data_IF_288477024791
#
_entry.id   IF_288477024791
#
_cell.length_a   1.000
_cell.length_b   1.000
_cell.length_c   1.000
_cell.angle_alpha   90.00
_cell.angle_beta   90.00
_cell.angle_gamma   90.00
#
_symmetry.space_group_name_H-M   'P 1'
#
loop_
_entity.id
_entity.type
_entity.pdbx_description
1 polymer ?
#
# COMPACT_ATOMS: atom_id res chain seq x y z
N UNK A 1 10.14 -20.62 -94.51
CA UNK A 1 10.25 -20.27 -92.79
C UNK A 1 9.16 -19.53 -92.38
N UNK A 2 8.77 -20.55 -91.37
CA UNK A 2 7.75 -20.75 -90.36
C UNK A 2 6.71 -19.17 -90.60
N UNK A 3 5.78 -20.18 -90.01
CA UNK A 3 4.90 -20.38 -88.91
C UNK A 3 3.46 -21.61 -88.39
N UNK A 4 3.14 -22.40 -87.86
CA UNK A 4 2.15 -21.99 -87.03
C UNK A 4 2.46 -22.84 -85.52
N UNK A 5 2.59 -22.02 -84.73
CA UNK A 5 2.65 -22.41 -83.06
C UNK A 5 1.19 -22.95 -82.65
N UNK A 6 0.92 -24.12 -82.20
CA UNK A 6 -0.05 -24.36 -81.15
C UNK A 6 -0.46 -24.32 -80.28
N UNK A 7 -1.49 -23.67 -79.77
CA UNK A 7 -1.41 -23.52 -78.37
C UNK A 7 -2.37 -24.76 -77.86
N UNK A 8 -0.75 -25.13 -76.84
CA UNK A 8 -1.98 -26.58 -76.00
C UNK A 8 -2.55 -25.69 -74.50
N UNK A 9 -3.71 -25.21 -75.10
CA UNK A 9 -4.48 -25.27 -73.47
C UNK A 9 -4.81 -26.91 -72.55
N UNK A 10 -4.23 -27.53 -71.61
CA UNK A 10 -4.25 -28.22 -70.76
C UNK A 10 -5.18 -27.58 -70.02
N UNK A 11 -6.58 -28.40 -70.54
CA UNK A 11 -7.90 -28.29 -69.09
C UNK A 11 -7.45 -28.99 -68.29
N UNK A 12 -6.97 -28.63 -67.40
CA UNK A 12 -7.19 -29.63 -66.00
C UNK A 12 -8.30 -30.23 -65.25
N UNK A 13 -8.50 -31.27 -65.74
CA UNK A 13 -9.47 -32.03 -65.17
C UNK A 13 -10.00 -31.78 -63.79
N UNK A 14 -10.68 -30.84 -63.31
CA UNK A 14 -11.55 -30.63 -61.97
C UNK A 14 -12.28 -32.04 -62.28
N UNK A 15 -11.68 -33.00 -61.30
CA UNK A 15 -12.80 -33.27 -60.04
C UNK A 15 -13.50 -32.74 -59.35
N UNK A 16 -14.57 -33.13 -60.08
CA UNK A 16 -16.15 -32.73 -59.28
C UNK A 16 -16.31 -33.85 -58.28
N UNK A 17 -15.47 -34.23 -56.72
CA UNK A 17 -16.51 -34.85 -56.15
C UNK A 17 -17.27 -34.71 -55.59
N UNK A 18 -17.99 -35.70 -55.18
CA UNK A 18 -19.41 -35.67 -54.89
C UNK A 18 -19.64 -35.78 -53.33
N UNK A 19 -19.98 -34.70 -52.65
CA UNK A 19 -19.93 -33.85 -51.26
C UNK A 19 -19.90 -36.03 -50.16
N UNK A 20 -19.53 -36.62 -50.00
CA UNK A 20 -19.73 -37.78 -49.52
C UNK A 20 -20.25 -37.70 -47.77
N UNK A 21 -21.67 -38.12 -47.36
CA UNK A 21 -22.04 -38.07 -45.57
C UNK A 21 -20.77 -37.80 -44.87
N UNK A 22 -19.61 -39.16 -45.18
CA UNK A 22 -18.16 -39.59 -44.12
C UNK A 22 -17.64 -38.05 -44.62
N UNK A 23 -17.52 -36.90 -45.43
CA UNK A 23 -16.85 -35.82 -45.12
C UNK A 23 -17.20 -34.85 -44.66
N UNK A 24 -18.75 -34.70 -44.24
CA UNK A 24 -19.16 -33.59 -43.89
C UNK A 24 -19.08 -34.29 -42.18
N UNK A 25 -19.32 -34.95 -41.95
CA UNK A 25 -19.35 -35.73 -40.64
C UNK A 25 -17.56 -35.71 -39.90
N UNK A 26 -17.13 -36.00 -41.00
CA UNK A 26 -15.55 -35.58 -40.35
C UNK A 26 -15.41 -34.10 -40.17
N UNK A 27 -15.88 -33.51 -40.90
CA UNK A 27 -15.71 -31.62 -40.73
C UNK A 27 -16.19 -31.38 -39.84
N UNK A 28 -17.31 -31.93 -39.43
CA UNK A 28 -18.16 -31.40 -37.97
C UNK A 28 -17.29 -31.84 -37.00
N UNK A 29 -17.22 -33.05 -37.13
CA UNK A 29 -16.76 -33.53 -35.41
C UNK A 29 -14.89 -32.95 -35.42
N UNK A 30 -14.11 -32.36 -36.53
CA UNK A 30 -13.19 -31.75 -36.38
C UNK A 30 -13.81 -30.02 -35.80
N UNK A 31 -14.34 -29.63 -36.83
CA UNK A 31 -15.34 -28.41 -36.13
C UNK A 31 -15.44 -28.15 -34.30
N UNK A 32 -16.15 -29.48 -34.21
CA UNK A 32 -16.67 -29.39 -33.12
C UNK A 32 -15.45 -29.40 -31.78
N UNK A 33 -14.50 -30.03 -32.19
CA UNK A 33 -13.33 -30.30 -31.43
C UNK A 33 -12.73 -28.97 -31.10
N UNK A 34 -12.43 -28.29 -32.33
CA UNK A 34 -11.55 -26.69 -32.41
C UNK A 34 -12.74 -25.88 -31.79
N UNK A 35 -13.50 -25.78 -31.87
CA UNK A 35 -14.40 -24.85 -30.62
C UNK A 35 -14.68 -25.37 -29.22
N UNK A 36 -14.17 -26.62 -28.82
CA UNK A 36 -14.19 -26.69 -27.47
C UNK A 36 -12.94 -25.78 -27.13
N UNK A 37 -12.03 -26.75 -28.18
CA UNK A 37 -10.29 -25.99 -27.42
C UNK A 37 -10.27 -24.39 -27.70
N UNK A 38 -11.35 -23.95 -28.38
CA UNK A 38 -10.80 -22.72 -28.79
C UNK A 38 -11.88 -21.71 -27.45
N UNK A 39 -13.14 -22.41 -26.63
CA UNK A 39 -13.89 -21.72 -25.92
C UNK A 39 -12.80 -21.82 -24.42
N UNK A 40 -12.40 -22.97 -24.19
CA UNK A 40 -11.51 -23.45 -22.98
C UNK A 40 -10.07 -22.30 -23.47
N UNK A 41 -9.55 -22.03 -24.35
CA UNK A 41 -8.38 -21.10 -24.35
C UNK A 41 -8.64 -19.94 -23.96
N UNK A 42 -10.03 -19.77 -24.65
CA UNK A 42 -11.01 -18.24 -24.79
C UNK A 42 -10.66 -18.20 -22.71
N UNK A 43 -11.75 -18.57 -21.93
CA UNK A 43 -11.83 -18.89 -20.59
C UNK A 43 -10.19 -19.26 -19.58
N UNK A 44 -9.25 -19.68 -20.26
CA UNK A 44 -8.36 -19.53 -19.91
C UNK A 44 -7.48 -18.05 -19.74
N UNK A 45 -7.80 -17.71 -20.38
CA UNK A 45 -7.23 -16.43 -21.18
C UNK A 45 -7.92 -15.15 -19.98
N UNK A 46 -9.03 -15.47 -20.45
CA UNK A 46 -10.01 -14.53 -19.61
C UNK A 46 -9.64 -14.24 -17.90
N UNK A 47 -9.66 -15.90 -17.55
CA UNK A 47 -9.37 -15.83 -15.92
C UNK A 47 -7.67 -15.44 -15.81
N UNK A 48 -6.91 -15.14 -16.89
CA UNK A 48 -5.78 -15.22 -16.56
C UNK A 48 -5.28 -13.39 -16.57
N UNK A 49 -6.49 -12.91 -17.01
CA UNK A 49 -6.49 -11.52 -17.29
C UNK A 49 -7.25 -10.83 -16.31
N UNK A 50 -7.80 -11.29 -15.34
CA UNK A 50 -8.95 -10.73 -14.15
C UNK A 50 -7.78 -11.14 -13.27
N UNK A 51 -6.83 -12.08 -12.95
CA UNK A 51 -5.69 -12.38 -11.83
C UNK A 51 -4.87 -11.19 -11.71
N UNK A 52 -4.18 -11.05 -13.14
CA UNK A 52 -3.28 -9.78 -13.44
C UNK A 52 -4.06 -8.72 -13.52
N UNK A 53 -4.91 -8.64 -13.33
CA UNK A 53 -5.89 -6.96 -13.29
C UNK A 53 -6.35 -6.72 -11.80
N UNK A 54 -6.45 -8.03 -10.62
CA UNK A 54 -6.60 -7.77 -9.64
C UNK A 54 -5.27 -7.46 -8.66
N UNK A 55 -4.19 -8.13 -8.76
CA UNK A 55 -2.60 -8.18 -8.64
C UNK A 55 -2.57 -7.01 -9.02
N UNK A 56 -2.73 -6.03 -10.70
CA UNK A 56 -2.40 -5.04 -10.89
C UNK A 56 -2.59 -3.57 -9.62
N UNK A 57 -4.14 -3.95 -9.68
CA UNK A 57 -5.26 -2.84 -8.34
C UNK A 57 -4.07 -2.96 -7.22
N UNK A 58 -4.10 -4.25 -6.49
CA UNK A 58 -3.23 -4.46 -5.38
C UNK A 58 -1.99 -3.81 -4.80
N UNK A 59 -1.04 -3.76 -6.16
CA UNK A 59 -0.04 -2.84 -6.53
C UNK A 59 0.13 -1.71 -6.25
N UNK A 60 -1.03 -1.19 -7.03
CA UNK A 60 -1.20 0.12 -7.00
C UNK A 60 -2.02 1.19 -5.45
N UNK A 61 -2.62 0.09 -4.74
CA UNK A 61 -3.34 0.52 -4.00
C UNK A 61 -1.81 0.02 -3.07
N UNK A 62 -0.67 -0.74 -2.75
CA UNK A 62 0.66 -0.54 -1.87
C UNK A 62 1.22 0.68 -2.36
N UNK A 63 1.47 0.82 -3.72
CA UNK A 63 2.41 2.14 -3.63
C UNK A 63 1.55 3.06 -3.43
N UNK A 64 -0.06 3.55 -3.45
CA UNK A 64 -0.47 4.87 -2.43
C UNK A 64 -0.35 4.35 -1.13
N UNK A 65 -0.70 3.38 -0.81
CA UNK A 65 -0.08 3.17 1.40
C UNK A 65 1.27 3.99 0.97
N UNK A 66 2.16 3.49 0.45
CA UNK A 66 3.40 3.98 0.71
C UNK A 66 3.51 5.45 0.31
N UNK A 67 3.25 6.16 -0.54
CA UNK A 67 3.28 7.49 -0.89
C UNK A 67 2.41 8.41 0.47
N UNK A 68 1.08 7.90 0.68
CA UNK A 68 0.80 8.46 1.81
C UNK A 68 1.27 8.48 3.23
N UNK A 69 2.45 6.79 3.85
CA UNK A 69 2.85 6.82 4.93
C UNK A 69 3.76 7.44 4.87
N UNK A 70 4.79 7.81 3.90
CA UNK A 70 5.86 8.89 2.77
C UNK A 70 5.61 10.35 3.30
N UNK A 71 4.77 10.83 3.10
CA UNK A 71 3.91 12.16 3.13
C UNK A 71 3.67 12.65 5.06
N UNK A 72 2.87 11.87 5.28
CA UNK A 72 2.54 11.91 6.78
C UNK A 72 3.66 11.54 7.92
N UNK A 73 5.07 10.97 7.43
CA UNK A 73 5.97 10.91 8.34
C UNK A 73 6.48 12.27 8.16
N UNK A 74 7.16 12.67 6.70
CA UNK A 74 7.74 14.13 6.56
C UNK A 74 7.20 14.97 6.92
N UNK A 75 6.17 14.97 7.44
CA UNK A 75 5.10 16.24 8.17
C UNK A 75 4.77 16.04 9.68
N UNK A 76 5.85 14.52 10.32
CA UNK A 76 5.23 14.63 11.35
C UNK A 76 6.06 15.89 12.67
N UNK A 77 4.94 15.67 13.56
CA UNK A 77 4.91 16.98 14.75
C UNK A 77 6.47 16.55 15.35
N UNK A 78 6.63 17.39 15.85
CA UNK A 78 7.80 17.66 16.80
C UNK A 78 7.60 17.67 18.22
N UNK A 79 8.05 16.54 18.95
CA UNK A 79 7.84 16.10 20.36
C UNK A 79 7.99 17.50 21.31
N UNK A 80 8.86 18.01 21.25
CA UNK A 80 9.03 19.59 21.90
C UNK A 80 7.83 20.46 22.25
N UNK A 81 7.29 20.25 21.09
CA UNK A 81 6.17 20.92 20.17
C UNK A 81 4.91 20.48 20.99
N UNK A 82 4.85 19.37 20.46
CA UNK A 82 3.67 18.40 21.46
C UNK A 82 3.52 18.28 22.85
N UNK A 83 4.90 18.35 23.33
CA UNK A 83 5.24 17.53 24.55
C UNK A 83 4.74 16.36 24.79
N UNK A 84 4.39 15.34 24.00
CA UNK A 84 3.74 14.38 23.42
C UNK A 84 4.83 13.57 22.68
N UNK A 85 4.88 11.78 22.53
CA UNK A 85 5.14 11.56 21.75
C UNK A 85 4.57 11.38 20.17
N UNK A 86 4.71 11.85 19.08
CA UNK A 86 4.50 12.18 17.83
C UNK A 86 4.12 10.60 17.03
N UNK A 87 4.20 9.52 17.61
CA UNK A 87 4.37 8.24 17.28
C UNK A 87 3.60 7.00 18.40
N UNK A 88 2.84 6.35 18.23
CA UNK A 88 2.61 5.43 19.00
C UNK A 88 2.50 4.13 18.66
N UNK A 89 2.86 2.80 18.79
CA UNK A 89 3.18 2.03 18.49
C UNK A 89 2.53 0.64 18.79
N UNK A 90 1.33 -0.13 18.41
CA UNK A 90 0.29 -0.66 18.80
C UNK A 90 0.35 -2.01 17.76
N UNK A 91 -0.37 -3.18 18.66
CA UNK A 91 -0.50 -4.14 17.76
C UNK A 91 -1.66 -4.02 17.15
N UNK A 92 -0.93 -4.12 15.51
CA UNK A 92 -1.64 -4.06 14.61
C UNK A 92 -2.19 -2.57 14.29
N UNK A 93 -1.61 -1.85 15.16
CA UNK A 93 -1.96 -0.27 14.73
C UNK A 93 -0.75 0.64 14.97
N UNK A 94 -0.32 1.84 14.04
CA UNK A 94 0.44 2.98 14.93
C UNK A 94 -0.49 4.18 14.59
N UNK A 95 -0.04 5.20 15.32
CA UNK A 95 -0.49 6.41 15.46
C UNK A 95 0.61 7.19 15.53
N UNK A 96 0.12 8.16 14.49
CA UNK A 96 1.32 9.74 13.87
C UNK A 96 0.60 10.92 14.42
N UNK A 97 1.01 11.64 14.15
CA UNK A 97 0.77 13.60 14.94
C UNK A 97 1.36 14.05 14.06
N UNK A 98 1.16 14.37 12.39
CA UNK A 98 1.69 15.29 12.02
C UNK A 98 1.20 16.88 12.05
N UNK A 99 1.99 17.70 11.99
CA UNK A 99 1.63 19.27 11.49
C UNK A 99 1.46 19.24 10.16
N UNK A 100 0.05 20.18 10.32
CA UNK A 100 -0.55 20.84 9.05
C UNK A 100 -0.30 22.69 9.06
N UNK A 101 0.27 22.94 7.92
CA UNK A 101 0.69 24.34 7.61
C UNK A 101 -0.04 24.27 6.30
N UNK A 102 -1.35 25.14 6.14
CA UNK A 102 -1.75 25.60 5.23
C UNK A 102 -1.80 27.28 5.03
N UNK A 103 -1.36 27.39 3.67
CA UNK A 103 -1.26 28.64 3.80
C UNK A 103 -2.31 29.99 4.26
N UNK A 104 -1.91 30.63 5.05
CA UNK A 104 -2.86 31.45 5.63
C UNK A 104 -3.60 31.43 6.55
N UNK A 105 -3.06 30.13 7.41
CA UNK A 105 -4.10 29.39 8.52
C UNK A 105 -2.83 29.25 9.62
N UNK A 106 -3.28 29.41 10.43
CA UNK A 106 -2.18 29.23 11.88
C UNK A 106 -1.68 27.26 11.41
N UNK A 107 -1.06 26.96 11.92
CA UNK A 107 -0.53 25.39 12.05
C UNK A 107 -1.37 24.82 13.28
N UNK A 108 -2.07 23.98 12.11
CA UNK A 108 -3.06 22.87 12.74
C UNK A 108 -1.92 21.42 13.37
N UNK A 109 -2.61 20.35 14.10
CA UNK A 109 -2.10 19.18 14.43
C UNK A 109 -3.44 18.38 13.81
N UNK A 110 -2.78 17.04 13.64
CA UNK A 110 -3.67 16.06 12.52
C UNK A 110 -3.15 14.76 13.15
N UNK A 111 -3.94 13.67 14.17
CA UNK A 111 -3.57 12.90 14.28
C UNK A 111 -4.85 11.67 13.45
N UNK A 112 -3.25 11.04 13.41
CA UNK A 112 -3.94 9.67 12.42
C UNK A 112 -3.04 8.46 12.67
N UNK A 113 -3.81 7.68 12.65
CA UNK A 113 -4.07 6.12 12.98
C UNK A 113 -3.62 5.02 11.14
N UNK A 114 -2.72 4.57 11.26
CA UNK A 114 -2.74 3.54 10.40
C UNK A 114 -3.02 1.97 11.70
N UNK A 115 -4.31 1.02 11.32
CA UNK A 115 -4.86 0.63 12.05
C UNK A 115 -5.65 -0.92 10.71
N UNK A 116 -5.54 -2.15 11.51
CA UNK A 116 -6.27 -3.24 10.68
C UNK A 116 -7.61 -3.38 11.31
N UNK A 117 -8.42 -3.18 10.38
CA UNK A 117 -10.08 -3.21 10.27
C UNK A 117 -10.75 -4.72 9.85
N UNK A 118 -10.12 -5.54 10.28
CA UNK A 118 -10.90 -6.95 10.33
C UNK A 118 -9.12 -7.71 9.59
N UNK A 119 -9.40 -8.05 8.11
CA UNK A 119 -8.49 -8.13 6.91
C UNK A 119 -8.17 -6.60 5.93
N UNK A 120 -8.36 -5.27 6.12
CA UNK A 120 -8.01 -3.82 5.75
C UNK A 120 -7.28 -3.44 6.29
N UNK A 121 -6.41 -2.75 5.91
CA UNK A 121 -5.78 -1.45 6.56
C UNK A 121 -6.42 -0.19 6.12
N UNK A 122 -6.56 0.34 7.37
CA UNK A 122 -7.22 1.62 7.08
C UNK A 122 -6.56 2.48 7.48
N UNK A 123 -6.54 3.58 7.07
CA UNK A 123 -6.75 5.06 7.48
C UNK A 123 -7.48 5.74 8.00
N UNK A 124 -7.16 5.96 8.92
CA UNK A 124 -8.18 6.98 9.77
C UNK A 124 -7.23 8.52 10.29
N UNK A 125 -8.44 9.29 9.93
CA UNK A 125 -7.46 10.40 10.23
C UNK A 125 -8.45 11.42 11.15
N UNK A 126 -8.30 11.89 12.48
CA UNK A 126 -8.67 12.63 12.83
C UNK A 126 -8.97 14.50 12.15
N UNK A 127 -10.20 15.05 12.73
CA UNK A 127 -9.82 16.59 12.11
C UNK A 127 -8.49 17.06 12.92
N UNK A 128 -8.48 18.14 12.07
CA UNK A 128 -7.02 18.95 12.25
C UNK A 128 -7.65 19.61 13.57
N UNK A 129 -6.18 20.44 14.87
CA UNK A 129 -7.11 20.71 15.58
C UNK A 129 -6.03 21.86 15.98
N UNK A 130 -6.51 22.49 16.94
CA UNK A 130 -4.90 23.63 17.22
C UNK A 130 -5.07 23.87 18.56
N UNK A 131 -5.23 22.83 19.63
CA UNK A 131 -5.20 22.76 20.68
C UNK A 131 -4.58 21.55 20.74
N UNK A 132 -3.73 21.60 22.21
CA UNK A 132 -3.05 20.23 22.89
C UNK A 132 -4.20 19.61 23.47
N UNK A 133 -4.87 19.87 24.16
CA UNK A 133 -6.16 19.30 24.51
C UNK A 133 -7.28 18.71 23.72
N UNK A 134 -7.43 19.05 22.62
CA UNK A 134 -7.92 18.91 21.41
C UNK A 134 -7.62 17.52 20.74
N UNK A 135 -6.16 17.92 20.82
CA UNK A 135 -5.20 16.75 20.35
C UNK A 135 -5.17 15.47 21.11
N UNK A 136 -5.80 15.82 22.93
CA UNK A 136 -5.07 14.82 23.46
C UNK A 136 -6.80 13.78 23.34
N UNK A 137 -7.58 14.68 23.33
CA UNK A 137 -8.96 13.78 23.13
C UNK A 137 -8.89 13.28 21.31
N UNK A 138 -8.84 13.78 20.72
CA UNK A 138 -8.21 13.18 18.81
C UNK A 138 -7.97 11.74 18.97
N UNK A 139 -6.52 11.44 19.94
CA UNK A 139 -5.69 10.62 20.27
C UNK A 139 -6.40 9.65 20.83
N UNK A 140 -7.24 10.02 22.24
CA UNK A 140 -7.69 9.02 22.70
C UNK A 140 -9.21 8.30 22.34
N UNK A 141 -9.43 8.83 20.66
CA UNK A 141 -10.69 8.08 20.34
C UNK A 141 -10.03 7.32 19.10
N UNK A 142 -8.65 7.41 18.38
CA UNK A 142 -8.25 6.69 17.77
C UNK A 142 -7.65 5.96 18.40
N UNK A 143 -7.23 5.69 19.38
CA UNK A 143 -7.14 4.57 20.63
C UNK A 143 -8.32 3.47 20.68
N UNK A 144 -9.51 4.40 20.68
CA UNK A 144 -10.47 3.20 20.43
C UNK A 144 -11.32 2.75 19.45
N UNK A 145 -10.07 3.36 18.32
CA UNK A 145 -10.72 2.92 16.46
C UNK A 145 -11.54 3.69 15.76
N UNK A 146 -11.65 4.93 16.54
CA UNK A 146 -12.09 6.57 15.86
C UNK A 146 -12.84 7.17 16.00
N UNK A 147 -13.39 8.49 16.10
CA UNK A 147 -14.02 9.00 16.96
C UNK A 147 -15.18 10.29 15.50
N UNK A 148 -16.40 10.56 15.87
CA UNK A 148 -17.11 11.43 15.30
C UNK A 148 -16.03 12.24 14.17
N UNK A 149 -16.47 12.09 12.93
CA UNK A 149 -15.75 12.98 12.27
C UNK A 149 -14.11 13.08 11.70
N UNK A 150 -14.00 11.87 12.42
CA UNK A 150 -12.66 11.31 11.47
C UNK A 150 -12.93 10.35 10.05
N UNK A 151 -11.61 11.15 9.49
CA UNK A 151 -12.07 10.21 7.71
C UNK A 151 -11.70 8.98 8.18
N UNK A 152 -11.98 7.99 7.79
CA UNK A 152 -11.85 6.68 7.38
C UNK A 152 -11.34 6.43 6.11
N UNK A 153 -10.41 5.85 5.70
CA UNK A 153 -9.78 5.43 4.34
C UNK A 153 -9.27 4.12 4.16
N UNK A 154 -10.19 3.34 3.61
CA UNK A 154 -9.57 1.57 3.62
C UNK A 154 -8.25 1.91 1.76
N UNK A 155 -7.37 1.22 2.64
CA UNK A 155 -6.10 1.56 2.07
C UNK A 155 -5.91 0.54 1.02
N UNK A 156 -5.13 -0.75 1.98
CA UNK A 156 -5.38 -2.30 1.39
C UNK A 156 -5.99 -3.34 1.92
N UNK A 157 -6.43 -4.07 0.97
CA UNK A 157 -7.11 -5.33 1.13
C UNK A 157 -5.68 -6.61 1.44
N UNK A 158 -6.87 -7.77 2.45
CA UNK A 158 -6.36 -9.48 2.35
C UNK A 158 -4.39 -8.80 3.23
N UNK A 159 -5.01 -8.03 4.16
CA UNK A 159 -3.88 -7.82 4.90
C UNK A 159 -4.20 -8.60 6.46
N UNK A 160 -3.03 -9.61 6.55
CA UNK A 160 -2.97 -10.64 7.77
C UNK A 160 -2.91 -10.13 9.02
N UNK A 161 -1.51 -8.91 9.20
CA UNK A 161 -1.00 -8.40 9.92
C UNK A 161 0.25 -7.27 9.96
N UNK A 162 -0.11 -5.94 10.87
CA UNK A 162 0.73 -5.23 10.22
C UNK A 162 1.55 -5.11 11.72
N UNK A 163 2.64 -4.23 11.57
CA UNK A 163 3.65 -3.80 12.52
C UNK A 163 4.15 -2.90 12.40
N UNK A 164 4.83 -2.33 13.37
CA UNK A 164 5.85 -1.13 13.06
C UNK A 164 7.00 -1.16 14.00
N UNK A 165 7.97 0.03 13.96
CA UNK A 165 8.92 0.21 14.35
C UNK A 165 9.37 1.83 14.18
N UNK A 166 9.64 2.70 15.09
CA UNK A 166 10.10 4.14 15.32
C UNK A 166 12.23 3.79 15.50
N UNK A 167 12.46 4.39 14.63
CA UNK A 167 14.09 5.01 15.10
C UNK A 167 13.85 6.49 15.85
N UNK A 168 14.12 6.56 17.00
CA UNK A 168 14.49 7.38 17.56
C UNK A 168 16.13 7.60 17.97
N UNK A 169 16.72 9.02 17.50
CA UNK A 169 17.90 9.29 18.22
C UNK A 169 18.34 9.72 19.37
N UNK A 170 19.35 9.26 20.38
CA UNK A 170 20.40 8.16 19.47
C UNK A 170 19.91 6.81 20.40
N UNK A 171 19.11 6.58 20.38
CA UNK A 171 18.69 4.74 20.96
C UNK A 171 18.33 3.60 20.16
N UNK A 172 17.96 4.57 18.57
CA UNK A 172 17.81 2.98 17.37
C UNK A 172 16.19 2.64 17.59
N UNK A 173 16.30 1.73 17.00
CA UNK A 173 14.97 0.86 16.73
C UNK A 173 13.94 0.49 17.92
N UNK A 174 13.15 1.50 17.85
CA UNK A 174 12.11 1.08 19.18
C UNK A 174 10.73 0.49 18.63
N UNK A 175 10.20 -0.88 19.62
CA UNK A 175 8.54 -1.33 19.08
C UNK A 175 7.67 -0.57 20.43
N UNK A 176 8.45 -0.36 21.31
CA UNK A 176 7.18 0.17 22.30
C UNK A 176 7.35 1.18 22.82
N UNK A 177 5.92 1.92 22.57
CA UNK A 177 5.59 3.07 22.84
C UNK A 177 6.15 3.91 23.86
N UNK A 178 6.14 2.94 24.55
CA UNK A 178 6.55 3.79 26.34
C UNK A 178 8.50 4.05 26.15
N UNK A 179 9.14 3.22 25.64
CA UNK A 179 10.15 3.35 25.39
C UNK A 179 10.84 4.74 24.50
N UNK A 180 9.93 4.96 23.24
CA UNK A 180 9.85 5.94 22.45
C UNK A 180 9.51 7.09 23.18
N UNK A 181 8.44 6.86 24.38
CA UNK A 181 8.12 7.94 25.22
C UNK A 181 9.46 8.57 26.05
N UNK A 182 9.98 7.30 26.54
CA UNK A 182 11.08 7.73 27.63
C UNK A 182 12.00 8.17 27.20
N UNK A 183 12.09 7.94 26.10
CA UNK A 183 13.43 8.64 25.13
C UNK A 183 13.37 9.44 24.48
N UNK A 184 12.41 10.24 24.16
CA UNK A 184 11.89 11.37 23.86
C UNK A 184 12.11 12.39 24.80
N UNK A 185 11.93 12.03 26.20
CA UNK A 185 11.61 12.71 27.36
C UNK A 185 12.52 12.27 28.41
N UNK A 186 13.71 11.26 29.06
CA UNK A 186 14.24 11.10 29.76
C UNK A 186 15.53 11.96 29.69
N UNK A 187 15.91 12.16 28.10
CA UNK A 187 17.54 12.88 27.93
C UNK A 187 17.15 14.33 28.52
N UNK A 188 16.03 15.11 28.97
CA UNK A 188 15.85 16.69 29.26
C UNK A 188 15.68 16.29 30.89
N UNK A 189 16.18 15.31 31.90
CA UNK A 189 16.54 15.65 33.24
C UNK A 189 17.92 15.40 33.43
N UNK A 190 18.43 14.78 32.53
CA UNK A 190 19.89 14.42 32.79
C UNK A 190 20.72 15.66 31.84
N UNK A 191 20.27 16.24 30.64
CA UNK A 191 20.60 17.28 30.25
C UNK A 191 20.17 18.81 30.84
N UNK A 192 19.19 18.92 31.31
CA UNK A 192 19.06 19.80 32.40
C UNK A 192 20.23 20.13 33.54
N UNK A 193 21.10 19.17 34.23
CA UNK A 193 21.90 18.89 34.53
C UNK A 193 23.07 19.42 33.93
N UNK A 194 23.06 19.00 32.62
CA UNK A 194 24.34 19.48 31.94
C UNK A 194 23.78 20.48 31.03
N UNK A 195 22.87 21.56 31.08
CA UNK A 195 22.85 22.25 29.91
C UNK A 195 23.23 23.81 31.65
N UNK A 196 23.20 23.84 32.47
CA UNK A 196 23.96 24.49 33.59
C UNK A 196 25.26 24.41 33.21
N UNK A 197 25.91 23.73 32.04
CA UNK A 197 27.14 24.74 31.56
C UNK A 197 26.94 25.25 30.14
N UNK A 198 27.70 26.18 29.72
CA UNK A 198 27.27 27.32 28.40
C UNK A 198 28.15 26.58 27.82
N UNK A 199 27.23 26.12 26.70
CA UNK A 199 27.77 25.31 25.36
C UNK A 199 27.34 23.99 25.61
N UNK A 200 25.90 23.62 26.23
CA UNK A 200 25.55 22.09 25.88
C UNK A 200 24.44 22.00 24.99
N UNK A 201 25.23 21.36 23.68
CA UNK A 201 24.09 21.37 22.16
C UNK A 201 22.70 20.55 23.12
N UNK A 202 21.14 21.25 23.01
CA UNK A 202 20.32 20.43 22.92
C UNK A 202 20.33 18.80 22.71
N UNK A 203 19.39 18.01 23.45
CA UNK A 203 19.63 16.71 22.85
C UNK A 203 18.46 16.85 22.16
N UNK A 204 19.32 16.35 20.56
CA UNK A 204 18.43 16.54 19.33
C UNK A 204 17.76 14.67 19.56
N UNK A 205 16.49 14.60 20.46
CA UNK A 205 15.93 13.16 20.33
C UNK A 205 14.27 13.20 19.47
N UNK A 206 14.99 13.34 18.40
CA UNK A 206 13.71 12.76 17.82
C UNK A 206 13.78 11.70 17.35
N UNK A 207 12.44 11.04 16.76
CA UNK A 207 12.17 10.30 16.02
C UNK A 207 12.63 10.18 14.41
N UNK A 208 13.36 9.70 13.98
CA UNK A 208 14.12 10.25 12.36
C UNK A 208 13.85 9.35 11.34
N UNK A 209 13.13 8.37 11.39
CA UNK A 209 12.02 7.15 11.01
C UNK A 209 10.97 6.68 11.36
N UNK A 210 9.72 6.19 10.72
CA UNK A 210 8.84 5.09 11.39
C UNK A 210 9.09 3.67 10.28
N UNK A 211 8.91 2.90 10.61
CA UNK A 211 9.43 1.45 9.42
C UNK A 211 7.71 1.08 9.78
N UNK A 212 7.08 0.51 8.67
CA UNK A 212 5.71 -0.21 8.84
C UNK A 212 6.27 -1.61 7.90
N UNK A 213 5.79 -2.53 8.89
CA UNK A 213 5.82 -3.81 7.90
C UNK A 213 4.56 -4.23 8.16
N UNK A 214 4.37 -4.98 6.79
CA UNK A 214 2.64 -5.26 6.55
C UNK A 214 3.22 -6.93 6.17
N UNK A 215 2.29 -8.18 6.32
CA UNK A 215 1.62 -9.17 5.54
C UNK A 215 0.31 -9.23 4.86
N UNK A 216 0.71 -9.35 3.74
CA UNK A 216 -0.74 -9.45 2.45
C UNK A 216 -1.04 -9.92 1.65
N UNK A 217 -1.77 -10.53 1.09
CA UNK A 217 -1.87 -11.20 0.22
C UNK A 217 -2.20 -10.32 -1.36
N UNK A 218 -1.55 -10.78 -2.16
CA UNK A 218 -1.42 -10.02 -3.46
C UNK A 218 -2.58 -10.50 -4.71
N UNK A 219 -3.22 -11.81 -4.30
CA UNK A 219 -4.20 -12.26 -4.82
C UNK A 219 -4.74 -13.42 -4.40
N UNK A 220 -6.03 -13.95 -4.76
CA UNK A 220 -6.85 -14.73 -4.33
C UNK A 220 -6.05 -16.00 -4.14
N UNK A 221 -6.01 -16.99 -3.06
CA UNK A 221 -5.03 -18.25 -2.49
C UNK A 221 -3.25 -18.37 -2.65
N UNK A 222 -3.44 -16.53 -2.80
CA UNK A 222 -1.47 -16.43 -2.42
C UNK A 222 -1.05 -16.64 -0.99
N UNK A 223 -0.06 -16.80 -0.86
CA UNK A 223 0.78 -17.13 0.36
C UNK A 223 1.34 -15.36 0.78
N UNK A 224 1.13 -15.31 1.96
CA UNK A 224 0.67 -14.12 2.63
C UNK A 224 2.31 -13.64 2.63
N UNK A 225 2.77 -12.31 2.07
CA UNK A 225 4.21 -11.90 1.50
C UNK A 225 4.27 -10.49 2.31
N UNK A 226 5.52 -10.42 2.79
CA UNK A 226 6.18 -8.98 3.76
C UNK A 226 6.65 -8.25 2.90
N UNK A 227 5.64 -6.96 3.26
CA UNK A 227 6.09 -5.61 2.75
C UNK A 227 6.30 -4.55 3.56
N UNK A 228 7.58 -4.21 3.35
CA UNK A 228 8.02 -3.05 4.32
C UNK A 228 8.34 -1.83 3.66
N UNK A 229 7.98 -0.74 4.31
CA UNK A 229 8.46 0.69 4.11
C UNK A 229 8.62 1.24 5.11
N UNK A 230 9.95 1.81 5.22
CA UNK A 230 11.01 3.18 5.90
C UNK A 230 10.05 4.12 5.23
N UNK A 231 9.85 4.92 6.09
CA UNK A 231 9.42 6.40 5.99
C UNK A 231 10.47 7.55 7.16
N UNK A 232 11.23 8.71 6.10
CA UNK A 232 12.06 9.43 7.20
C UNK A 232 11.28 10.46 7.58
N UNK A 233 11.31 10.88 8.59
CA UNK A 233 10.35 12.36 9.01
C UNK A 233 11.27 13.68 9.44
N UNK A 234 10.71 14.93 9.11
CA UNK A 234 10.98 15.59 8.60
C UNK A 234 11.61 16.25 9.37
N UNK A 235 11.63 15.77 11.13
CA UNK A 235 12.58 16.22 12.24
C UNK A 235 14.17 16.07 11.90
#
# INVERSE_FOLDING_TARGET
MKPATCSERRRGRKFAGGFTLLEMLVAITLLAVMAVIGWRALDSLTRSRERLTDHDLRLDALKVLYGQLQADCEHLASPALLQASPVEIGQNRVLLVRDRRDEGQPPTWQALSYQLDGNTLVRVAAPPVDSRAALQSSLLALRQGGGNGAQVRRVLADVDSMSARAWVEPGGWQIDSNRIRNALFSGNAASAVAASAAGAALPNTAVRAVELTIFARMGDGDTPRQFQKICVTGL
#
